data_IF_365020255248
#
_entry.id   IF_365020255248
#
_cell.length_a   1.000
_cell.length_b   1.000
_cell.length_c   1.000
_cell.angle_alpha   90.00
_cell.angle_beta   90.00
_cell.angle_gamma   90.00
#
_symmetry.space_group_name_H-M   'P 1'
#
loop_
_entity.id
_entity.type
_entity.pdbx_description
1 polymer ?
#
# COMPACT_ATOMS: atom_id res chain seq x y z
N UNK A 1 6.67 5.08 6.74
CA UNK A 1 5.24 4.87 6.63
C UNK A 1 4.57 5.68 7.22
N UNK A 2 3.67 6.48 6.61
CA UNK A 2 2.51 7.76 6.80
C UNK A 2 0.93 7.10 6.22
N UNK A 3 0.74 7.30 7.14
CA UNK A 3 -1.03 6.46 6.89
C UNK A 3 -1.65 7.56 5.75
N UNK A 4 -1.95 8.78 6.30
CA UNK A 4 -2.73 9.75 5.36
C UNK A 4 -2.35 8.98 3.87
N UNK A 5 -1.19 8.61 3.24
CA UNK A 5 -0.67 8.60 2.00
C UNK A 5 -1.26 7.24 1.79
N UNK A 6 -0.92 6.23 2.11
CA UNK A 6 -1.56 4.63 2.29
C UNK A 6 -3.28 4.68 2.20
N UNK A 7 -3.84 5.72 3.10
CA UNK A 7 -5.37 6.48 3.01
C UNK A 7 -5.98 6.67 1.81
N UNK A 8 -4.97 7.56 0.86
CA UNK A 8 -5.39 7.95 -0.52
C UNK A 8 -5.26 6.97 -1.47
N UNK A 9 -4.10 6.17 -1.28
CA UNK A 9 -3.77 4.99 -2.60
C UNK A 9 -5.02 4.58 -2.57
N UNK A 10 -5.50 3.90 -1.48
CA UNK A 10 -6.20 2.70 -1.27
C UNK A 10 -7.64 3.52 -2.11
N UNK A 11 -7.83 4.75 -2.07
CA UNK A 11 -9.51 5.12 -1.93
C UNK A 11 -9.21 5.56 -3.60
N UNK A 12 -8.35 6.20 -4.01
CA UNK A 12 -8.14 6.79 -5.26
C UNK A 12 -7.57 6.27 -6.27
N UNK A 13 -6.57 4.82 -6.13
CA UNK A 13 -6.12 3.78 -6.82
C UNK A 13 -7.07 2.50 -7.00
N UNK A 14 -6.90 1.66 -8.22
CA UNK A 14 -6.99 0.21 -8.29
C UNK A 14 -6.52 -0.13 -7.48
N UNK A 15 -6.67 -1.69 -7.71
CA UNK A 15 -5.80 -2.89 -7.06
C UNK A 15 -4.51 -2.79 -8.23
N UNK A 16 -5.34 -2.80 -9.56
CA UNK A 16 -4.40 -3.13 -10.35
C UNK A 16 -3.13 -2.17 -10.63
N UNK A 17 -3.50 -0.85 -10.74
CA UNK A 17 -2.94 0.32 -10.98
C UNK A 17 -1.76 0.22 -9.34
N UNK A 18 -2.28 -0.27 -8.28
CA UNK A 18 -1.50 -0.23 -7.63
C UNK A 18 -0.18 -1.11 -7.73
N UNK A 19 -0.24 -2.53 -7.93
CA UNK A 19 0.76 -3.42 -8.43
C UNK A 19 1.45 -3.00 -9.82
N UNK A 20 0.64 -1.86 -10.83
CA UNK A 20 2.05 -1.58 -11.77
C UNK A 20 2.71 -0.48 -11.24
N UNK A 21 2.26 -0.26 -10.08
CA UNK A 21 3.20 0.81 -9.05
C UNK A 21 4.35 0.34 -8.37
N UNK A 22 3.94 -0.57 -7.47
CA UNK A 22 4.99 -1.42 -7.10
C UNK A 22 5.88 -2.00 -8.42
N UNK A 23 5.75 -2.57 -9.11
CA UNK A 23 6.82 -3.14 -10.27
C UNK A 23 7.57 -1.91 -10.35
N UNK A 24 6.70 -0.64 -10.73
CA UNK A 24 7.27 0.35 -11.45
C UNK A 24 8.90 0.89 -10.41
N UNK A 25 8.20 1.24 -9.08
CA UNK A 25 9.15 1.34 -8.28
C UNK A 25 10.34 0.38 -8.13
N UNK A 26 10.03 -1.12 -7.99
CA UNK A 26 11.10 -2.20 -8.05
C UNK A 26 11.53 -2.48 -9.18
N UNK A 27 11.58 -2.10 -10.47
CA UNK A 27 12.76 -1.62 -11.10
C UNK A 27 13.62 -0.29 -11.29
N UNK A 28 13.01 0.96 -10.58
CA UNK A 28 13.66 1.95 -10.14
C UNK A 28 12.40 2.54 -11.58
N UNK A 29 11.65 2.82 -11.85
CA UNK A 29 11.19 3.39 -12.81
C UNK A 29 9.66 4.34 -12.17
N UNK A 30 9.40 5.23 -12.82
CA UNK A 30 8.24 6.44 -12.20
C UNK A 30 6.97 5.73 -12.13
N UNK A 31 6.34 5.31 -11.41
CA UNK A 31 4.50 4.96 -11.19
C UNK A 31 3.97 5.65 -12.06
N UNK A 32 3.18 5.44 -12.58
CA UNK A 32 1.64 6.59 -13.40
C UNK A 32 1.27 7.61 -12.54
N UNK A 33 1.15 6.88 -11.38
CA UNK A 33 0.71 8.43 -10.56
C UNK A 33 1.97 8.56 -9.16
N UNK A 34 1.67 9.86 -8.84
CA UNK A 34 2.74 10.75 -6.97
C UNK A 34 2.25 9.45 -6.11
N UNK A 35 3.04 8.46 -6.02
CA UNK A 35 3.29 8.31 -4.31
C UNK A 35 4.10 9.01 -3.63
N UNK A 36 3.44 9.58 -2.93
CA UNK A 36 4.30 10.66 -1.28
C UNK A 36 5.33 9.51 -0.35
N UNK A 37 6.63 9.69 -0.66
CA UNK A 37 7.74 9.67 0.04
C UNK A 37 8.83 10.09 0.32
N UNK A 38 9.13 9.89 1.73
CA UNK A 38 10.62 10.45 1.85
C UNK A 38 11.79 9.46 1.28
N UNK A 39 11.75 8.57 0.46
CA UNK A 39 12.58 7.95 -0.15
C UNK A 39 11.63 6.47 -0.89
N UNK A 40 12.40 5.93 -2.06
CA UNK A 40 11.47 4.96 -2.98
C UNK A 40 11.46 3.70 -1.97
N UNK A 41 11.89 3.69 -1.01
CA UNK A 41 11.83 2.35 -0.03
C UNK A 41 10.57 3.24 0.97
N UNK A 42 10.16 4.36 1.64
CA UNK A 42 8.79 4.55 1.91
C UNK A 42 7.67 4.37 0.84
N UNK A 43 7.89 5.06 -0.14
CA UNK A 43 7.19 4.94 -1.37
C UNK A 43 6.86 3.14 -1.54
N UNK A 44 7.20 2.63 -1.95
CA UNK A 44 7.49 1.22 -1.98
C UNK A 44 6.27 0.31 -1.16
N UNK A 45 7.03 1.15 0.48
CA UNK A 45 5.95 0.52 1.36
C UNK A 45 4.67 1.07 1.55
N UNK A 46 4.32 2.12 1.42
CA UNK A 46 2.84 2.96 1.21
C UNK A 46 2.43 2.08 -0.02
N UNK A 47 3.14 1.43 -0.97
CA UNK A 47 2.27 1.05 -2.18
C UNK A 47 1.91 -0.02 -1.40
N UNK A 48 3.00 -1.62 -1.17
CA UNK A 48 2.72 -2.09 -0.26
C UNK A 48 1.43 -2.36 0.55
N UNK A 49 1.85 -1.94 1.21
CA UNK A 49 0.28 -1.56 2.60
C UNK A 49 -1.00 -0.99 1.50
N UNK A 50 -1.19 -0.59 0.44
CA UNK A 50 -2.36 -0.19 -0.29
C UNK A 50 -2.65 -1.17 -0.83
N UNK A 51 -1.70 -1.75 -1.47
CA UNK A 51 -2.51 -3.35 -2.39
C UNK A 51 -3.13 -4.25 -1.05
N UNK A 52 -2.18 -4.41 0.38
CA UNK A 52 -2.61 -5.48 1.21
C UNK A 52 -4.25 -4.89 1.18
N UNK A 53 -4.48 -3.69 1.68
CA UNK A 53 -5.43 -3.14 2.41
C UNK A 53 -6.45 -3.67 1.73
N UNK A 54 -6.75 -2.81 -0.21
CA UNK A 54 -7.50 -3.35 -1.05
C UNK A 54 -7.86 -4.87 -1.00
N UNK A 55 -6.79 -5.47 -0.81
CA UNK A 55 -7.20 -7.06 -1.25
C UNK A 55 -7.91 -7.42 0.06
N UNK A 56 -7.75 -6.98 1.32
CA UNK A 56 -8.26 -7.63 2.33
C UNK A 56 -9.75 -6.89 2.37
N UNK A 57 -9.45 -5.59 1.79
CA UNK A 57 -11.02 -4.90 1.90
C UNK A 57 -12.05 -6.05 1.00
N UNK A 58 -11.85 -6.18 -0.14
CA UNK A 58 -12.40 -6.78 -1.45
C UNK A 58 -12.45 -8.54 -0.71
N UNK A 59 -11.43 -8.99 0.04
CA UNK A 59 -11.57 -10.53 0.36
C UNK A 59 -12.63 -10.67 1.79
N UNK A 60 -12.72 -9.92 2.58
CA UNK A 60 -13.35 -10.11 3.94
C UNK A 60 -14.51 -9.15 3.83
N UNK A 61 -14.16 -7.94 3.06
CA UNK A 61 -15.76 -7.15 3.12
C UNK A 61 -15.44 -6.12 4.42
N UNK A 62 -14.13 -6.09 4.59
CA UNK A 62 -13.57 -5.54 5.87
C UNK A 62 -13.18 -3.65 5.62
N UNK A 63 -14.06 -3.25 6.29
CA UNK A 63 -13.54 -1.74 6.39
C UNK A 63 -11.77 -0.83 6.20
N UNK A 64 -11.28 0.40 6.01
CA UNK A 64 -9.78 0.47 5.91
C UNK A 64 -9.66 0.52 6.99
N UNK A 65 -9.91 0.44 8.22
CA UNK A 65 -9.56 0.86 9.38
C UNK A 65 -9.14 -0.88 9.85
N UNK A 66 -10.18 -1.95 9.78
CA UNK A 66 -9.55 -3.37 10.09
C UNK A 66 -8.45 -3.75 9.38
N UNK A 67 -8.79 -3.57 7.98
CA UNK A 67 -7.55 -4.23 7.16
C UNK A 67 -6.46 -3.51 7.31
N UNK A 68 -6.26 -2.12 7.84
CA UNK A 68 -4.94 -1.47 8.56
C UNK A 68 -4.38 -1.90 9.69
N UNK A 69 -5.08 -2.36 10.47
CA UNK A 69 -4.98 -3.28 12.12
C UNK A 69 -4.23 -4.36 11.83
N UNK A 70 -4.64 -5.24 10.47
CA UNK A 70 -4.28 -6.45 10.15
C UNK A 70 -2.81 -6.51 9.77
N UNK A 71 -2.85 -5.24 8.38
CA UNK A 71 -1.58 -5.10 7.75
C UNK A 71 -0.44 -4.89 9.06
N UNK A 72 -0.86 -3.80 9.91
CA UNK A 72 0.35 -3.61 11.54
C UNK A 72 0.65 -4.58 11.73
N UNK A 73 -0.54 -5.27 12.22
CA UNK A 73 -0.21 -6.76 13.06
C UNK A 73 0.83 -7.62 11.99
N UNK A 74 0.65 -8.15 10.83
CA UNK A 74 1.78 -8.86 10.43
C UNK A 74 2.35 -8.45 9.89
N UNK A 75 3.09 -6.76 10.17
CA UNK A 75 4.06 -6.14 9.52
C UNK A 75 5.19 -6.36 10.84
N UNK A 76 4.44 -6.38 12.46
CA UNK A 76 4.83 -6.50 13.30
C UNK A 76 5.54 -8.06 13.49
N UNK A 77 4.89 -9.09 13.42
CA UNK A 77 4.83 -10.45 13.31
C UNK A 77 6.25 -10.49 12.19
N UNK A 78 6.05 -10.04 11.14
CA UNK A 78 7.24 -9.96 10.31
C UNK A 78 9.18 -9.78 10.59
N UNK A 79 8.98 -8.62 11.48
CA UNK A 79 9.92 -8.50 12.26
C UNK A 79 10.17 -9.08 13.67
N UNK A 80 9.72 -10.16 14.15
CA UNK A 80 9.74 -10.79 15.51
C UNK A 80 11.01 -12.13 15.24
#
# INVERSE_FOLDING_TARGET
MKMPVIKRLVETQTLEALVAAEEALLEEQTPAFEVEGEDEGEQLTHVFAAIFIRNHMQDHGSEFKDALREYTKKVRVSIS
#
